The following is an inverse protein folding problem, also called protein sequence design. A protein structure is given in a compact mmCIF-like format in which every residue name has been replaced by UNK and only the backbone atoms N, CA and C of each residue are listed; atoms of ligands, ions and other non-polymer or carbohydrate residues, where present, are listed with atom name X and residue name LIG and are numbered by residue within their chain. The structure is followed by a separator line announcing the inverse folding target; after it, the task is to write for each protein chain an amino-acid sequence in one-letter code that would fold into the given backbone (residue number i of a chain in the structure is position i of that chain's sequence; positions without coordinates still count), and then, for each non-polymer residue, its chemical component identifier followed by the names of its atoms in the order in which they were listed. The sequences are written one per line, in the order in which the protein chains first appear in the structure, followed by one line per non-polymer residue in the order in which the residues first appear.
data_IF_080695109290
#
_entry.id   IF_080695109290
#
_cell.length_a   1.000
_cell.length_b   1.000
_cell.length_c   1.000
_cell.angle_alpha   90.00
_cell.angle_beta   90.00
_cell.angle_gamma   90.00
#
_symmetry.space_group_name_H-M   'P 1'
#
loop_
_entity.id
_entity.type
_entity.pdbx_description
1 polymer ?
#
# COMPACT_ATOMS: atom_id res chain seq x y z
N UNK A 1 -8.57 -9.56 13.04
CA UNK A 1 -8.71 -9.13 11.23
C UNK A 1 -8.25 -7.58 12.01
N UNK A 2 -7.83 -6.78 11.33
CA UNK A 2 -7.31 -5.04 12.19
C UNK A 2 -8.13 -3.99 11.72
N UNK A 3 -8.26 -2.89 11.94
CA UNK A 3 -9.02 -1.84 11.58
C UNK A 3 -7.60 -1.24 10.81
N UNK A 4 -7.60 -0.78 9.80
CA UNK A 4 -6.99 -0.14 8.80
C UNK A 4 -6.44 1.04 9.40
N UNK A 5 -7.05 2.07 10.05
CA UNK A 5 -6.97 3.45 10.77
C UNK A 5 -5.99 2.73 11.58
N UNK A 6 -5.80 1.89 12.26
CA UNK A 6 -4.38 1.12 13.49
C UNK A 6 -3.35 1.29 12.91
N UNK A 7 -3.09 0.64 11.54
CA UNK A 7 -2.28 -0.07 10.79
C UNK A 7 -1.63 1.80 10.46
N UNK A 8 -2.15 2.63 9.91
CA UNK A 8 -1.69 3.95 9.13
C UNK A 8 -1.20 4.61 10.33
N UNK A 9 -1.91 4.21 11.99
CA UNK A 9 -1.28 5.03 12.86
C UNK A 9 -0.11 4.86 13.55
N UNK A 10 0.69 2.82 13.78
CA UNK A 10 1.62 2.08 13.50
C UNK A 10 2.55 2.52 12.52
N UNK A 11 2.02 2.57 11.39
CA UNK A 11 3.02 2.85 10.65
C UNK A 11 3.32 4.15 10.35
N UNK A 12 2.58 5.41 11.05
CA UNK A 12 3.09 7.11 11.20
C UNK A 12 4.54 7.09 11.85
N UNK A 13 4.18 6.65 13.05
CA UNK A 13 5.73 6.35 14.06
C UNK A 13 6.91 6.09 13.60
N UNK A 14 7.07 5.11 12.17
CA UNK A 14 8.35 4.63 11.91
C UNK A 14 8.14 4.83 10.09
N UNK A 15 7.31 6.12 10.14
CA UNK A 15 7.94 6.65 8.30
C UNK A 15 8.72 7.21 7.86
N UNK A 16 9.21 8.08 8.71
CA UNK A 16 10.33 8.68 8.61
C UNK A 16 10.04 10.00 7.14
N UNK A 17 10.89 9.66 6.38
CA UNK A 17 10.77 10.80 5.00
C UNK A 17 10.43 9.51 4.28
N UNK A 18 10.03 8.69 4.00
CA UNK A 18 9.46 7.71 3.02
C UNK A 18 7.89 8.26 2.42
N UNK A 19 8.31 7.90 1.12
CA UNK A 19 7.59 8.50 -0.19
C UNK A 19 5.94 7.11 0.40
N UNK A 20 5.39 7.71 0.35
CA UNK A 20 3.91 6.74 0.38
C UNK A 20 2.65 6.93 -0.38
N UNK A 21 2.20 5.50 -1.17
CA UNK A 21 1.08 5.47 -2.14
C UNK A 21 -0.01 5.17 -1.12
N UNK A 22 -0.95 5.23 -1.14
CA UNK A 22 -2.07 4.18 -0.76
C UNK A 22 -2.87 4.49 -1.48
N UNK A 23 -3.64 2.91 -1.75
CA UNK A 23 -4.62 2.68 -2.43
C UNK A 23 -6.10 2.06 -1.66
N UNK A 24 -7.10 1.77 -2.06
CA UNK A 24 -8.36 1.37 -1.62
C UNK A 24 -9.14 2.03 -0.82
N UNK A 25 -10.39 1.79 -0.25
CA UNK A 25 -11.41 2.12 0.55
C UNK A 25 -10.69 3.09 1.75
N UNK A 26 -10.09 1.89 2.11
CA UNK A 26 -9.65 2.58 3.46
C UNK A 26 -8.27 3.35 3.53
N UNK A 27 -7.61 4.35 2.52
CA UNK A 27 -6.90 4.96 2.21
C UNK A 27 -7.74 6.24 2.72
N UNK A 28 -9.05 6.80 2.89
CA UNK A 28 -9.13 8.03 3.41
C UNK A 28 -8.43 8.22 4.83
N UNK A 29 -8.03 7.22 5.86
CA UNK A 29 -7.84 7.26 6.80
C UNK A 29 -6.23 8.17 6.74
N UNK A 30 -5.39 7.27 6.00
CA UNK A 30 -4.22 7.64 5.83
C UNK A 30 -4.26 9.68 5.62
N UNK A 31 -5.32 10.37 5.13
CA UNK A 31 -5.29 11.99 4.89
C UNK A 31 -5.03 12.44 6.11
N UNK A 32 -5.57 12.12 7.30
CA UNK A 32 -6.44 12.47 8.35
C UNK A 32 -5.12 12.05 9.45
N UNK A 33 -3.70 11.31 9.02
CA UNK A 33 -3.15 10.67 10.07
C UNK A 33 -1.43 10.85 9.57
N UNK A 34 -1.10 11.20 7.82
CA UNK A 34 -0.01 12.05 7.75
C UNK A 34 0.61 13.34 8.10
N UNK A 35 1.70 13.43 8.75
CA UNK A 35 2.24 14.44 9.15
C UNK A 35 3.22 15.22 8.09
N UNK A 36 3.53 14.46 7.00
CA UNK A 36 4.22 15.48 5.60
C UNK A 36 3.20 14.77 4.43
N UNK A 37 2.37 15.67 4.20
CA UNK A 37 1.44 15.15 2.93
C UNK A 37 2.37 15.57 1.30
N UNK A 38 3.44 16.39 1.66
CA UNK A 38 4.53 16.48 0.18
C UNK A 38 5.10 15.40 -0.23
N UNK A 39 4.96 14.04 0.61
CA UNK A 39 5.36 13.15 0.07
C UNK A 39 4.41 12.06 0.11
N UNK A 40 3.01 12.15 -0.12
CA UNK A 40 2.39 11.35 0.07
C UNK A 40 1.79 11.57 -1.64
N UNK A 41 1.74 10.17 -2.35
CA UNK A 41 1.60 10.39 -3.84
C UNK A 41 0.19 9.91 -4.06
N UNK A 42 -0.69 10.53 -4.63
CA UNK A 42 -1.90 9.67 -5.29
C UNK A 42 -1.61 9.41 -6.92
N UNK A 43 -1.50 8.35 -6.93
CA UNK A 43 -1.28 7.88 -8.41
C UNK A 43 -2.55 7.72 -9.12
N UNK A 44 -3.78 7.49 -8.42
CA UNK A 44 -5.37 7.20 -9.20
C UNK A 44 -5.37 6.08 -10.07
N UNK A 45 -6.50 6.07 -10.54
CA UNK A 45 -6.28 4.94 -11.76
C UNK A 45 -7.04 3.67 -11.64
N UNK A 46 -7.21 3.21 -12.75
CA UNK A 46 -7.53 1.25 -12.18
C UNK A 46 -6.61 0.59 -11.39
N UNK A 47 -7.71 -0.01 -10.76
CA UNK A 47 -7.37 -1.14 -10.18
C UNK A 47 -5.82 -2.35 -10.72
N UNK A 48 -5.14 -2.66 -10.25
CA UNK A 48 -3.77 -3.53 -10.27
C UNK A 48 -2.90 -2.92 -11.42
N UNK A 49 -3.15 -1.26 -11.19
CA UNK A 49 -2.19 -0.73 -12.22
C UNK A 49 -1.74 0.42 -10.81
N UNK A 50 -2.05 0.32 -9.36
CA UNK A 50 -1.28 1.15 -8.63
C UNK A 50 0.14 0.68 -8.60
N UNK A 51 0.65 -0.83 -8.24
CA UNK A 51 1.67 -0.92 -7.52
C UNK A 51 2.75 -0.91 -8.29
N UNK A 52 2.65 -1.50 -10.02
CA UNK A 52 3.43 -1.21 -11.12
C UNK A 52 3.82 0.03 -11.01
N UNK A 53 2.61 1.30 -10.92
CA UNK A 53 3.33 2.65 -10.82
C UNK A 53 4.24 3.04 -9.61
N UNK A 54 3.76 3.03 -8.49
CA UNK A 54 4.96 2.84 -7.19
C UNK A 54 6.37 1.98 -7.55
N UNK A 55 5.94 0.79 -7.99
CA UNK A 55 6.94 0.20 -8.26
C UNK A 55 8.11 1.25 -9.38
N UNK A 56 7.73 1.44 -10.23
CA UNK A 56 8.18 2.18 -10.82
C UNK A 56 9.28 3.46 -9.96
N UNK A 57 8.47 3.84 -9.40
CA UNK A 57 8.55 5.57 -8.71
C UNK A 57 9.65 4.72 -7.75
N UNK A 58 9.52 3.45 -7.12
CA UNK A 58 10.71 3.44 -6.31
C UNK A 58 12.04 2.86 -7.13
N UNK A 59 11.74 2.52 -8.20
CA UNK A 59 13.48 2.49 -9.36
C UNK A 59 13.69 4.08 -9.63
N UNK A 60 13.24 4.75 -9.88
CA UNK A 60 13.59 5.72 -10.31
C UNK A 60 13.79 6.89 -9.38
N UNK A 61 14.11 6.39 -7.64
CA UNK A 61 14.19 7.04 -6.47
C UNK A 61 15.27 6.50 -6.16
N UNK A 62 15.89 5.62 -6.15
CA UNK A 62 16.87 4.49 -6.01
C UNK A 62 16.46 4.52 -3.92
N UNK A 63 17.37 6.72 -3.58
CA UNK A 63 17.75 6.56 -2.15
C UNK A 63 16.52 7.02 -1.20
N UNK A 64 15.53 7.34 -1.99
CA UNK A 64 14.13 7.53 -1.04
C UNK A 64 13.52 5.90 -0.80
N UNK A 65 12.87 5.97 0.36
CA UNK A 65 12.08 4.70 0.36
C UNK A 65 10.26 4.73 0.50
N UNK A 66 10.36 4.22 -0.66
CA UNK A 66 8.91 3.64 -0.94
C UNK A 66 8.15 2.84 -0.66
N UNK A 67 7.08 3.41 0.36
CA UNK A 67 6.05 2.96 1.06
C UNK A 67 4.65 2.45 0.50
N UNK A 68 4.13 1.67 -0.21
CA UNK A 68 3.16 1.11 -0.70
C UNK A 68 2.03 0.28 -0.20
N UNK A 69 0.52 1.15 0.22
CA UNK A 69 -0.44 0.30 0.66
C UNK A 69 -1.09 0.05 -0.48
N UNK A 70 -1.00 -1.39 -0.58
CA UNK A 70 -1.96 -2.23 -1.85
C UNK A 70 -3.13 -2.64 -1.44
N UNK A 71 -4.19 -3.10 -2.34
CA UNK A 71 -5.24 -4.21 -1.43
C UNK A 71 -5.21 -5.23 -2.21
N UNK A 72 -5.87 -6.28 -1.82
CA UNK A 72 -5.94 -7.90 -2.54
C UNK A 72 -6.62 -7.96 -3.64
N UNK A 73 -7.78 -7.51 -4.05
CA UNK A 73 -8.34 -7.31 -5.06
C UNK A 73 -7.42 -6.51 -5.76
N UNK A 74 -6.78 -5.51 -5.92
CA UNK A 74 -6.05 -5.11 -6.67
C UNK A 74 -4.70 -5.76 -6.91
N UNK A 75 -3.76 -6.09 -6.08
CA UNK A 75 -2.85 -7.44 -6.48
C UNK A 75 -3.47 -8.59 -7.70
N UNK A 76 -4.25 -8.94 -6.94
CA UNK A 76 -4.82 -10.42 -7.87
C UNK A 76 -5.00 -9.98 -9.01
N UNK A 77 -5.65 -8.78 -9.76
CA UNK A 77 -5.57 -7.78 -11.22
C UNK A 77 -4.35 -8.10 -11.76
N UNK A 78 -3.13 -7.91 -10.96
CA UNK A 78 -2.11 -8.03 -11.74
C UNK A 78 -0.65 -8.52 -10.93
N UNK A 79 -1.67 -9.48 -10.37
CA UNK A 79 -0.40 -10.63 -9.51
C UNK A 79 1.09 -10.77 -10.64
N UNK A 80 1.37 -10.70 -11.33
CA UNK A 80 2.38 -10.58 -12.45
C UNK A 80 3.42 -9.92 -11.94
N UNK A 81 2.92 -8.59 -10.99
CA UNK A 81 3.83 -7.74 -10.78
C UNK A 81 4.59 -8.23 -9.56
N UNK A 82 4.01 -9.02 -8.87
CA UNK A 82 5.19 -9.34 -7.86
C UNK A 82 6.20 -10.20 -8.61
N UNK A 83 6.74 -10.61 -9.73
CA UNK A 83 7.36 -11.69 -10.39
C UNK A 83 8.56 -10.36 -10.83
N UNK A 84 7.67 -9.50 -10.72
CA UNK A 84 8.60 -8.01 -11.84
C UNK A 84 9.46 -7.37 -10.69
N UNK A 85 8.59 -7.25 -9.32
CA UNK A 85 9.61 -6.41 -8.26
C UNK A 85 10.65 -7.70 -7.89
N UNK A 86 10.05 -8.80 -7.84
CA UNK A 86 11.23 -10.03 -6.99
C UNK A 86 12.60 -10.15 -8.16
N UNK A 87 12.10 -9.53 -9.38
CA UNK A 87 13.11 -9.61 -10.45
C UNK A 87 14.48 -8.45 -10.19
N UNK A 88 13.41 -7.48 -10.09
CA UNK A 88 14.40 -5.72 -10.14
C UNK A 88 14.74 -5.74 -8.70
N UNK A 89 15.04 -6.54 -7.70
CA UNK A 89 14.87 -5.99 -6.29
C UNK A 89 14.89 -4.85 -5.83
N UNK A 90 13.79 -3.68 -5.70
CA UNK A 90 14.44 -2.56 -5.36
C UNK A 90 14.32 -2.78 -4.23
N UNK A 91 15.94 -2.04 -3.02
CA UNK A 91 15.91 -2.64 -1.83
C UNK A 91 15.56 -1.45 -1.07
N UNK A 92 14.87 -0.53 -1.65
CA UNK A 92 14.01 0.95 -0.93
C UNK A 92 12.51 0.38 -0.97
N UNK A 93 12.02 -0.53 -1.63
CA UNK A 93 10.14 -1.15 -1.54
C UNK A 93 9.61 -1.41 -0.67
N UNK A 94 8.44 -0.78 0.09
CA UNK A 94 8.31 -1.78 1.24
C UNK A 94 6.23 -2.18 0.76
N UNK A 95 5.84 -2.71 0.40
CA UNK A 95 4.24 -3.17 -0.05
C UNK A 95 3.60 -3.86 0.88
N UNK A 96 2.65 -3.02 1.77
CA UNK A 96 2.20 -3.71 2.17
C UNK A 96 0.29 -3.92 1.64
N UNK A 97 -0.09 -5.04 1.86
CA UNK A 97 -0.81 -5.43 1.34
C UNK A 97 -2.22 -5.49 2.28
N UNK A 98 -3.36 -4.61 2.13
CA UNK A 98 -4.61 -4.85 2.82
C UNK A 98 -5.27 -5.68 3.04
N UNK A 99 -5.70 -7.10 3.15
CA UNK A 99 -6.30 -7.93 2.71
C UNK A 99 -8.12 -7.77 3.51
N UNK A 100 -8.67 -7.38 3.03
CA UNK A 100 -10.24 -7.33 3.34
C UNK A 100 -11.31 -8.61 2.94
N UNK A 101 -10.69 -9.31 1.91
CA UNK A 101 -11.02 -10.49 1.48
C UNK A 101 -12.15 -9.80 0.21
N UNK A 102 -12.39 -8.47 0.42
CA UNK A 102 -13.35 -8.41 -0.40
C UNK A 102 -13.22 -7.53 -1.82
N UNK A 103 -14.20 -6.83 -2.60
CA UNK A 103 -14.15 -5.75 -3.06
C UNK A 103 -14.94 -4.80 -3.09
N UNK A 104 -14.18 -3.86 -1.65
CA UNK A 104 -15.15 -3.31 -0.89
C UNK A 104 -15.34 -2.03 -1.39
N UNK A 105 -14.94 -1.51 -2.64
CA UNK A 105 -15.08 0.17 -3.35
C UNK A 105 -16.68 -0.37 -4.21
N UNK A 106 -16.82 -1.37 -4.33
CA UNK A 106 -18.25 -1.98 -5.37
C UNK A 106 -19.25 -2.39 -4.67
N UNK A 107 -19.01 -2.69 -3.33
CA UNK A 107 -20.48 -3.34 -2.42
C UNK A 107 -19.74 -4.70 -2.17
N UNK A 108 -18.81 -4.83 -1.69
CA UNK A 108 -18.09 -6.23 -0.77
C UNK A 108 -18.53 -7.55 -1.11
N UNK A 109 -18.50 -7.18 -2.83
CA UNK A 109 -18.61 -8.88 -3.49
C UNK A 109 -16.99 -10.03 -3.00
N UNK A 110 -17.30 -10.94 -2.38
CA UNK A 110 -15.50 -11.53 -2.18
C UNK A 110 -14.44 -11.65 -3.79
N UNK A 111 -13.36 -11.53 -3.04
CA UNK A 111 -12.46 -11.77 -3.70
C UNK A 111 -12.12 -13.01 -3.99
N UNK A 112 -12.33 -13.65 -5.39
CA UNK A 112 -11.77 -15.58 -5.24
C UNK A 112 -10.93 -15.99 -4.48
N UNK A 113 -11.80 -17.06 -3.92
CA UNK A 113 -10.48 -18.10 -2.82
C UNK A 113 -10.14 -17.39 -1.82
N UNK A 114 -10.73 -16.03 -1.23
CA UNK A 114 -10.12 -15.58 -0.27
C UNK A 114 -9.70 -16.20 1.16
N UNK A 115 -10.14 -16.84 1.45
CA UNK A 115 -10.37 -17.49 2.60
C UNK A 115 -9.01 -18.99 3.01
N UNK A 116 -8.15 -18.97 1.07
CA UNK A 116 -7.27 -20.01 1.34
C UNK A 116 -6.07 -18.97 0.96
N UNK A 117 -6.19 -17.73 -0.06
CA UNK A 117 -5.05 -17.26 -0.18
C UNK A 117 -4.03 -16.92 0.83
N UNK A 118 -2.29 -17.05 0.68
CA UNK A 118 -1.48 -16.74 1.59
C UNK A 118 -0.78 -15.66 0.66
N UNK A 119 -0.98 -14.54 1.05
CA UNK A 119 -0.60 -13.49 -0.36
C UNK A 119 0.84 -13.46 0.48
N UNK A 120 1.35 -13.60 1.08
CA UNK A 120 2.88 -13.70 1.75
C UNK A 120 3.61 -14.47 1.15
N UNK A 121 3.18 -15.81 1.11
CA UNK A 121 3.93 -17.17 0.70
C UNK A 121 3.90 -16.48 -1.04
N UNK A 122 2.99 -16.13 -1.42
CA UNK A 122 2.93 -15.93 -2.99
C UNK A 122 3.81 -14.53 -3.38
N UNK A 123 4.60 -14.00 -2.32
CA UNK A 123 5.29 -12.65 -2.84
C UNK A 123 6.67 -13.82 -2.29
N UNK A 124 6.92 -14.81 -2.04
CA UNK A 124 8.21 -15.43 -1.19
C UNK A 124 8.44 -16.23 -2.36
N UNK A 125 7.20 -16.77 -3.19
CA UNK A 125 7.29 -18.13 -4.16
C UNK A 125 7.50 -16.91 -5.16
N UNK A 126 7.37 -15.66 -5.66
CA UNK A 126 7.81 -14.66 -6.66
C UNK A 126 9.43 -15.00 -6.22
N UNK A 127 10.01 -14.63 -5.06
CA UNK A 127 11.12 -14.08 -4.90
C UNK A 127 11.64 -12.35 -3.90
N UNK A 128 10.51 -12.75 -3.58
CA UNK A 128 10.73 -11.31 -2.39
C UNK A 128 11.57 -12.14 -0.79
N UNK A 129 12.44 -11.38 -0.37
CA UNK A 129 13.60 -11.80 0.19
C UNK A 129 13.14 -11.71 1.87
N UNK A 130 11.82 -10.69 1.74
CA UNK A 130 11.55 -10.28 2.71
C UNK A 130 9.97 -10.64 2.98
N UNK A 131 9.02 -11.20 3.73
CA UNK A 131 7.90 -11.16 4.00
C UNK A 131 7.16 -11.94 4.80
N UNK A 132 5.93 -11.04 5.10
CA UNK A 132 5.47 -10.93 7.02
C UNK A 132 3.91 -11.42 6.59
N UNK A 133 3.42 -11.71 7.46
CA UNK A 133 1.82 -11.83 7.51
C UNK A 133 1.15 -11.49 9.20
N UNK A 134 0.31 -10.84 9.39
CA UNK A 134 -0.48 -10.14 10.12
C UNK A 134 -1.83 -10.55 10.27
N UNK A 135 -2.29 -10.64 11.79
CA UNK A 135 -3.59 -10.78 11.79
C UNK A 135 -3.88 -10.02 12.98
N UNK A 136 -2.50 -9.46 13.80
CA UNK A 136 -2.72 -9.01 15.35
C UNK A 136 -2.06 -7.68 14.94
N UNK A 137 -2.88 -6.81 15.70
CA UNK A 137 -1.93 -5.09 16.21
C UNK A 137 -1.02 -5.11 16.53
N UNK A 138 -0.83 -6.41 17.61
CA UNK A 138 0.56 -5.68 18.31
C UNK A 138 1.67 -6.31 17.87
N UNK A 139 1.51 -7.66 17.21
CA UNK A 139 2.69 -8.23 16.59
C UNK A 139 3.40 -7.10 15.15
N UNK A 140 2.00 -6.77 14.46
CA UNK A 140 2.17 -5.70 13.25
C UNK A 140 3.27 -4.58 14.12
N UNK A 141 2.47 -4.01 15.24
CA UNK A 141 3.10 -3.21 15.48
C UNK A 141 4.76 -3.22 16.33
N UNK A 142 4.83 -4.59 17.05
CA UNK A 142 6.12 -4.30 17.26
C UNK A 142 7.37 -4.84 16.63
N UNK A 143 6.83 -5.18 14.78
CA UNK A 143 7.24 -5.83 14.11
C UNK A 143 7.66 -4.55 13.00
N UNK A 144 7.09 -3.34 13.00
CA UNK A 144 7.49 -1.95 12.30
C UNK A 144 8.32 -1.81 12.11
N UNK A 145 9.42 -1.20 13.19
CA UNK A 145 10.85 -1.00 13.02
C UNK A 145 11.64 -1.85 12.14
N UNK A 146 11.54 -2.84 12.65
CA UNK A 146 12.37 -3.99 12.03
C UNK A 146 11.79 -4.11 10.51
N UNK A 147 10.33 -3.95 10.08
CA UNK A 147 9.97 -3.91 8.30
C UNK A 147 10.67 -2.43 8.25
N UNK A 148 10.32 -1.58 8.41
CA UNK A 148 10.86 -0.41 7.86
C UNK A 148 12.83 -0.31 7.64
N UNK A 149 13.47 -1.24 8.48
CA UNK A 149 14.64 -0.89 8.76
C UNK A 149 15.28 -2.03 7.54
N UNK A 150 14.52 -3.04 7.24
CA UNK A 150 15.29 -4.42 6.36
C UNK A 150 15.41 -3.66 4.93
N UNK A 151 15.65 -4.12 4.21
CA UNK A 151 16.54 -4.32 2.85
C UNK A 151 15.08 -4.82 1.83
N UNK A 152 14.96 -3.81 1.21
CA UNK A 152 13.77 -4.34 0.66
C UNK A 152 13.99 -5.04 -1.07
N UNK A 153 13.00 -5.49 -1.88
CA UNK A 153 11.91 -5.76 -1.66
C UNK A 153 11.14 -5.77 -0.68
N UNK A 154 10.29 -5.44 0.41
CA UNK A 154 9.59 -6.38 1.62
C UNK A 154 8.42 -6.47 0.50
N UNK A 155 7.45 -7.49 1.62
CA UNK A 155 6.10 -7.61 1.34
C UNK A 155 5.38 -7.93 2.51
N UNK A 156 3.96 -7.09 2.59
CA UNK A 156 3.67 -7.23 4.32
C UNK A 156 2.19 -7.62 3.83
N UNK A 157 1.95 -8.74 4.53
CA UNK A 157 0.22 -9.10 4.07
C UNK A 157 -0.49 -8.94 5.56
N UNK A 158 -1.66 -7.82 5.51
CA UNK A 158 -2.10 -7.92 6.87
C UNK A 158 -3.71 -8.10 6.59
N UNK A 159 -4.28 -9.16 7.28
CA UNK A 159 -5.49 -9.21 7.63
C UNK A 159 -6.64 -8.22 8.37
N UNK A 160 -7.28 -7.04 7.90
CA UNK A 160 -8.01 -6.03 7.91
C UNK A 160 -9.68 -6.52 8.09
N UNK A 161 -9.85 -5.38 8.92
CA UNK A 161 -11.69 -5.37 8.98
C UNK A 161 -12.37 -4.82 7.14
N UNK A 162 -13.14 -5.38 6.62
CA UNK A 162 -13.90 -4.91 5.64
C UNK A 162 -14.47 -3.34 5.97
N UNK A 163 -14.01 -2.47 4.88
CA UNK A 163 -14.76 -1.24 5.08
C UNK A 163 -15.57 -0.91 3.94
N UNK A 164 -16.72 -1.57 3.62
CA UNK A 164 -17.46 -1.65 2.35
C UNK A 164 -17.97 -0.41 1.55
N UNK A 165 -17.30 0.29 0.59
CA UNK A 165 -18.41 1.59 0.52
C UNK A 165 -19.59 1.42 -1.05
N UNK A 166 -21.07 1.47 0.44
CA UNK A 166 -22.39 1.30 0.09
C UNK A 166 -22.98 2.14 -1.08
N UNK A 167 -22.43 3.53 -0.76
CA UNK A 167 -22.84 4.90 -1.45
C UNK A 167 -22.68 4.98 -3.12
N UNK A 168 -23.72 5.44 -3.75
CA UNK A 168 -23.43 5.37 -5.30
C UNK A 168 -21.91 6.60 -5.31
N UNK A 169 -21.40 6.25 -6.74
CA UNK A 169 -20.27 7.24 -6.80
C UNK A 169 -20.50 8.76 -6.58
N UNK A 170 -21.59 8.73 -6.75
CA UNK A 170 -21.72 11.20 -7.06
C UNK A 170 -22.20 11.08 -5.20
N UNK A 171 -22.91 10.09 -4.46
CA UNK A 171 -22.93 10.45 -3.05
C UNK A 171 -21.60 10.35 -2.21
N UNK A 172 -20.22 9.63 -2.92
CA UNK A 172 -19.21 9.55 -1.85
C UNK A 172 -18.24 10.67 -1.46
N UNK A 173 -17.73 10.79 -0.28
CA UNK A 173 -16.90 11.51 0.39
C UNK A 173 -15.94 11.68 -0.59
N UNK A 174 -15.03 12.88 -0.86
CA UNK A 174 -13.92 12.94 -1.76
C UNK A 174 -13.15 12.07 -0.78
N UNK A 175 -11.98 11.09 -1.24
CA UNK A 175 -11.16 10.59 -0.31
C UNK A 175 -9.66 11.33 -0.30
N UNK A 176 -9.59 12.20 -1.68
CA UNK A 176 -8.08 12.81 -2.01
C UNK A 176 -8.65 14.12 -2.09
N UNK A 177 -7.94 15.19 -1.07
CA UNK A 177 -8.17 16.40 -1.17
C UNK A 177 -7.47 16.98 -2.63
N UNK A 178 -5.91 16.79 -3.07
CA UNK A 178 -5.35 16.99 -3.43
C UNK A 178 -5.41 15.99 -4.92
N UNK A 179 -5.26 16.62 -5.82
CA UNK A 179 -5.33 15.70 -7.27
C UNK A 179 -4.17 15.14 -7.51
N UNK A 180 -3.97 14.01 -8.36
CA UNK A 180 -2.78 13.38 -8.65
C UNK A 180 -1.57 14.39 -8.87
N UNK A 181 -1.95 15.08 -10.48
CA UNK A 181 -0.59 16.14 -10.45
C UNK A 181 -0.37 17.25 -9.58
N UNK A 182 -1.18 17.27 -8.94
CA UNK A 182 -0.90 18.26 -7.43
C UNK A 182 -0.17 17.52 -6.63
N UNK A 183 0.11 15.95 -6.12
CA UNK A 183 -0.01 15.26 -5.54
C UNK A 183 2.12 15.02 -6.02
N UNK A 184 2.12 14.48 -7.19
CA UNK A 184 3.34 14.62 -8.17
C UNK A 184 4.12 15.67 -8.19
N UNK A 185 3.18 17.19 -8.05
CA UNK A 185 4.46 18.21 -8.67
C UNK A 185 4.62 18.68 -7.08
N UNK A 186 4.45 18.42 -5.79
CA UNK A 186 4.64 18.40 -4.46
C UNK A 186 5.54 17.80 -4.12
N UNK A 187 5.78 16.45 -4.38
CA UNK A 187 6.78 15.55 -4.36
C UNK A 187 8.16 15.79 -4.78
N UNK A 188 8.47 16.16 -6.25
CA UNK A 188 9.03 16.98 -7.02
C UNK A 188 9.73 18.34 -6.86
N UNK A 189 8.97 18.94 -5.74
CA UNK A 189 9.28 20.04 -5.24
C UNK A 189 10.38 19.66 -4.14
N UNK A 190 9.47 18.29 -3.42
CA UNK A 190 10.15 18.41 -2.14
C UNK A 190 11.35 17.28 -2.44
N UNK A 191 11.51 16.83 -3.53
CA UNK A 191 12.84 16.43 -3.69
C UNK A 191 13.84 17.25 -4.82
N UNK A 192 13.27 18.42 -4.84
CA UNK A 192 14.04 19.28 -5.85
C UNK A 192 14.42 18.62 -7.20
N UNK A 193 13.16 17.78 -7.76
CA UNK A 193 13.53 17.24 -8.90
C UNK A 193 13.01 18.51 -10.39
N UNK A 194 13.28 18.91 -10.96
CA UNK A 194 13.05 19.59 -11.94
C UNK A 194 12.24 18.95 -13.44
#
# INVERSE_FOLDING_TARGET
MIEAKKIFEAFQKHRDNAIVAVQGTSGHHWNGITTNPNRDISLGGAMGQSTSAVFGLALGLENEKVVHFDTEGALLMNLGVLASIAGKRPNNFVHFLLDNECYATTGGQPVPNAEYIDYAQMAAAAGYPATYNFTDLEELSTSMEEIMNTEGPIFVAIKINPEIENLPMGLRAKRNTRSRAQTINDLRKELNIN
#
